data_IF_579371646952
#
_entry.id   IF_579371646952
#
_cell.length_a   1.000
_cell.length_b   1.000
_cell.length_c   1.000
_cell.angle_alpha   90.00
_cell.angle_beta   90.00
_cell.angle_gamma   90.00
#
_symmetry.space_group_name_H-M   'P 1'
#
loop_
_entity.id
_entity.type
_entity.pdbx_description
1 polymer ?
#
# COMPACT_ATOMS: atom_id res chain seq x y z
N UNK A 1 -8.51 -0.54 -3.59
CA UNK A 1 -9.62 -0.67 -1.94
C UNK A 1 -10.68 -1.55 -2.17
N UNK A 2 -11.51 -1.01 -3.12
CA UNK A 2 -13.36 -1.28 -2.88
C UNK A 2 -13.04 -2.97 -3.72
N UNK A 3 -12.54 -3.27 -4.24
CA UNK A 3 -11.82 -4.77 -5.26
C UNK A 3 -11.09 -5.51 -4.43
N UNK A 4 -9.78 -4.86 -3.69
CA UNK A 4 -9.43 -5.56 -2.74
C UNK A 4 -9.71 -7.10 -2.30
N UNK A 5 -10.76 -7.02 -1.41
CA UNK A 5 -11.73 -7.86 -0.62
C UNK A 5 -11.57 -9.43 -1.75
N UNK A 6 -12.41 -9.30 -2.74
CA UNK A 6 -12.75 -10.00 -4.24
C UNK A 6 -11.66 -10.45 -5.01
N UNK A 7 -10.30 -9.39 -4.65
CA UNK A 7 -8.92 -10.59 -5.29
C UNK A 7 -8.40 -11.04 -4.26
N UNK A 8 -8.09 -10.45 -3.10
CA UNK A 8 -7.71 -11.46 -1.92
C UNK A 8 -8.55 -12.73 -1.80
N UNK A 9 -9.35 -12.77 -2.05
CA UNK A 9 -10.69 -14.23 -1.77
C UNK A 9 -10.55 -15.03 -3.01
N UNK A 10 -9.74 -14.42 -4.31
CA UNK A 10 -9.85 -15.83 -5.36
C UNK A 10 -8.43 -15.84 -5.74
N UNK A 11 -7.55 -14.99 -4.94
CA UNK A 11 -6.00 -15.22 -5.12
C UNK A 11 -5.08 -15.40 -4.12
N UNK A 12 -5.50 -14.96 -3.13
CA UNK A 12 -5.10 -15.42 -1.11
C UNK A 12 -4.14 -13.91 -1.18
N UNK A 13 -4.08 -14.18 0.00
CA UNK A 13 -3.06 -12.56 0.35
C UNK A 13 -2.28 -13.01 -0.18
N UNK A 14 -1.31 -13.56 -0.17
CA UNK A 14 -0.10 -14.17 -0.76
C UNK A 14 0.20 -13.57 -1.87
N UNK A 15 -0.16 -14.32 -2.62
CA UNK A 15 -0.26 -14.14 -4.42
C UNK A 15 -0.58 -12.49 -4.73
N UNK A 16 -1.54 -11.77 -4.02
CA UNK A 16 -1.54 -10.63 -4.16
C UNK A 16 -0.90 -9.57 -3.39
N UNK A 17 -0.44 -9.92 -2.57
CA UNK A 17 0.75 -8.79 -1.83
C UNK A 17 2.25 -9.08 -2.67
N UNK A 18 2.42 -10.44 -3.41
CA UNK A 18 3.86 -10.04 -4.44
C UNK A 18 3.13 -9.23 -5.77
N UNK A 19 2.23 -9.98 -6.11
CA UNK A 19 1.62 -9.26 -7.76
C UNK A 19 1.50 -7.28 -7.41
N UNK A 20 1.25 -7.05 -5.98
CA UNK A 20 1.05 -5.75 -5.92
C UNK A 20 2.39 -5.14 -5.72
N UNK A 21 2.93 -5.57 -5.08
CA UNK A 21 4.57 -5.28 -4.85
C UNK A 21 5.64 -5.01 -6.81
N UNK A 22 5.38 -6.32 -7.06
CA UNK A 22 5.80 -6.39 -8.73
C UNK A 22 5.00 -5.07 -9.33
N UNK A 23 3.97 -4.85 -9.04
CA UNK A 23 3.18 -3.90 -10.26
C UNK A 23 3.81 -2.46 -9.61
N UNK A 24 3.82 -2.34 -8.43
CA UNK A 24 4.40 -0.96 -7.69
C UNK A 24 6.01 -0.67 -8.44
N UNK A 25 6.90 -1.82 -8.55
CA UNK A 25 8.16 -2.07 -8.90
C UNK A 25 8.04 -1.46 -10.42
N UNK A 26 7.21 -1.59 -11.06
CA UNK A 26 6.91 -1.93 -12.62
C UNK A 26 6.63 -0.07 -12.75
N UNK A 27 5.78 0.22 -12.03
CA UNK A 27 5.00 1.97 -11.93
C UNK A 27 6.61 2.74 -11.72
N UNK A 28 7.08 2.26 -10.87
CA UNK A 28 8.05 3.22 -9.94
C UNK A 28 9.46 3.28 -11.18
N UNK A 29 9.94 2.35 -11.62
CA UNK A 29 10.74 1.83 -12.88
C UNK A 29 9.98 2.98 -13.81
N UNK A 30 8.58 2.60 -14.64
CA UNK A 30 8.08 3.36 -15.35
C UNK A 30 8.12 5.13 -14.93
N UNK A 31 8.00 5.35 -13.93
CA UNK A 31 8.39 6.67 -13.47
C UNK A 31 9.83 7.14 -13.64
N UNK A 32 10.58 6.59 -12.99
CA UNK A 32 12.15 6.88 -13.31
C UNK A 32 12.39 6.94 -15.05
N UNK A 33 11.91 6.74 -15.99
CA UNK A 33 11.76 6.65 -17.62
C UNK A 33 10.91 7.47 -17.93
N UNK A 34 9.88 8.24 -17.65
CA UNK A 34 9.02 8.93 -17.87
C UNK A 34 9.48 10.72 -18.40
N UNK A 35 9.79 11.18 -19.44
CA UNK A 35 9.86 12.15 -20.01
C UNK A 35 8.84 13.41 -20.53
N UNK A 36 7.69 12.74 -20.09
CA UNK A 36 6.42 13.61 -20.46
C UNK A 36 5.22 13.60 -19.37
N UNK A 37 4.65 14.43 -18.79
CA UNK A 37 3.74 14.63 -17.60
C UNK A 37 2.61 12.95 -17.52
N UNK A 38 2.20 13.08 -19.30
CA UNK A 38 1.09 11.51 -19.40
C UNK A 38 1.99 10.66 -19.51
N UNK A 39 3.26 10.47 -19.17
CA UNK A 39 3.77 9.04 -18.60
C UNK A 39 3.75 8.59 -17.48
N UNK A 40 3.41 10.08 -16.59
CA UNK A 40 3.76 9.78 -15.25
C UNK A 40 2.05 9.54 -15.14
N UNK A 41 1.12 9.81 -15.69
CA UNK A 41 -0.13 9.28 -15.96
C UNK A 41 -0.57 7.90 -15.70
N UNK A 42 -0.12 7.40 -16.82
CA UNK A 42 -0.02 6.36 -17.64
C UNK A 42 0.84 5.32 -16.33
N UNK A 43 1.88 5.54 -15.42
CA UNK A 43 2.58 4.51 -14.59
C UNK A 43 2.08 4.96 -13.37
N UNK A 44 1.19 6.15 -13.01
CA UNK A 44 0.27 6.66 -11.52
C UNK A 44 -1.07 5.72 -11.28
N UNK A 45 -1.38 5.26 -12.85
CA UNK A 45 -2.58 3.53 -12.40
C UNK A 45 -2.20 2.60 -11.88
N UNK A 46 -1.13 1.68 -12.37
CA UNK A 46 -0.47 0.60 -11.84
C UNK A 46 0.12 0.94 -10.56
N UNK A 47 1.10 2.33 -9.91
CA UNK A 47 0.78 2.40 -8.94
C UNK A 47 0.04 2.47 -7.53
N UNK A 48 -1.26 2.97 -8.32
CA UNK A 48 -2.09 3.19 -7.19
C UNK A 48 -3.07 2.01 -7.04
N UNK A 49 -3.31 0.98 -7.75
CA UNK A 49 -3.73 0.10 -8.24
C UNK A 49 -3.08 -0.74 -6.74
N UNK A 50 -1.95 -1.26 -7.03
CA UNK A 50 -0.71 -1.81 -6.69
C UNK A 50 -0.57 -1.40 -4.94
N UNK A 51 0.10 -0.13 -4.95
CA UNK A 51 -0.59 0.46 -3.53
C UNK A 51 -1.26 0.37 -2.55
N UNK A 52 -2.79 0.92 -3.11
CA UNK A 52 -4.08 0.26 -2.33
C UNK A 52 -4.66 -1.34 -2.05
N UNK A 53 -4.06 -2.12 -3.25
CA UNK A 53 -4.19 -3.58 -3.28
C UNK A 53 -3.08 -4.46 -1.88
N UNK A 54 -2.05 -3.74 -1.84
CA UNK A 54 -1.17 -4.44 -0.75
C UNK A 54 -1.04 -3.72 0.61
N UNK A 55 -1.68 -2.37 0.89
CA UNK A 55 -2.25 -1.97 2.13
C UNK A 55 -3.45 -2.97 2.62
N UNK A 56 -4.28 -2.81 1.71
CA UNK A 56 -5.59 -3.54 2.18
C UNK A 56 -5.71 -5.19 2.33
N UNK A 57 -4.74 -5.54 1.78
CA UNK A 57 -4.33 -7.10 1.98
C UNK A 57 -3.44 -7.17 3.16
N UNK A 58 -2.59 -6.12 3.36
CA UNK A 58 -1.33 -6.47 4.57
C UNK A 58 -2.50 -6.26 5.62
N UNK A 59 -3.02 -5.15 5.75
CA UNK A 59 -3.85 -4.79 7.21
C UNK A 59 -4.94 -5.99 7.45
N UNK A 60 -5.80 -6.65 6.51
CA UNK A 60 -6.93 -7.33 6.87
C UNK A 60 -6.04 -9.06 7.26
N UNK A 61 -5.05 -9.31 6.63
CA UNK A 61 -4.04 -10.37 7.24
C UNK A 61 -3.47 -10.03 8.61
N UNK A 62 -2.86 -9.08 8.91
CA UNK A 62 -2.61 -8.84 10.35
C UNK A 62 -3.81 -8.60 10.98
N UNK A 63 -4.73 -8.47 10.83
CA UNK A 63 -5.79 -8.32 11.75
C UNK A 63 -6.26 -9.30 12.08
N UNK A 64 -6.26 -10.49 10.71
CA UNK A 64 -6.90 -11.96 10.89
C UNK A 64 -5.83 -12.61 11.76
N UNK A 65 -5.02 -12.60 11.80
CA UNK A 65 -3.79 -13.43 11.96
C UNK A 65 -2.88 -13.28 13.48
N UNK A 66 -2.94 -11.71 13.70
CA UNK A 66 -1.99 -11.11 15.29
C UNK A 66 -2.67 -10.66 15.81
N UNK A 67 -1.96 -10.12 16.75
CA UNK A 67 -2.31 -9.08 17.83
C UNK A 67 -1.81 -7.74 17.21
N UNK A 68 -2.87 -6.81 18.01
CA UNK A 68 -3.02 -5.35 17.63
C UNK A 68 -1.85 -4.85 17.59
N UNK A 69 -0.85 -5.06 18.51
CA UNK A 69 0.34 -4.43 18.58
C UNK A 69 1.19 -4.67 17.06
N UNK A 70 0.79 -5.83 16.34
CA UNK A 70 1.28 -5.92 15.33
C UNK A 70 0.86 -4.99 14.00
N UNK A 71 -0.50 -4.46 14.30
CA UNK A 71 -0.85 -3.38 13.37
C UNK A 71 -0.29 -2.25 13.86
N UNK A 72 -0.18 -1.98 15.24
CA UNK A 72 0.79 -0.92 15.22
C UNK A 72 1.89 -0.41 14.49
N UNK A 73 2.92 -1.59 14.99
CA UNK A 73 4.25 -1.54 14.01
C UNK A 73 4.04 -1.61 12.59
N UNK A 74 2.75 -1.92 11.72
CA UNK A 74 2.86 -2.19 10.81
C UNK A 74 2.99 -0.40 10.20
N UNK A 75 1.75 0.11 11.16
CA UNK A 75 1.77 1.63 10.68
C UNK A 75 2.65 2.47 11.55
N UNK A 76 3.65 1.86 12.35
CA UNK A 76 4.89 2.77 12.56
C UNK A 76 6.09 2.62 11.72
N UNK A 77 6.32 1.23 11.40
CA UNK A 77 7.36 1.34 10.11
C UNK A 77 6.79 2.14 8.26
N UNK A 78 5.47 2.20 8.31
CA UNK A 78 4.47 2.94 7.14
C UNK A 78 5.36 4.71 7.41
N UNK A 79 5.03 4.97 8.87
CA UNK A 79 5.58 6.28 9.35
C UNK A 79 7.27 6.63 8.85
N UNK A 80 8.04 5.81 9.10
CA UNK A 80 9.36 5.43 9.56
C UNK A 80 9.69 5.63 7.49
N UNK A 81 8.73 4.70 6.65
CA UNK A 81 8.69 5.25 5.61
C UNK A 81 9.02 6.88 4.75
N UNK A 82 7.96 7.46 5.36
CA UNK A 82 7.29 8.48 4.95
C UNK A 82 8.68 9.76 5.49
N UNK A 83 9.22 9.33 6.45
CA UNK A 83 10.39 10.08 6.98
C UNK A 83 11.47 9.81 5.77
N UNK A 84 11.94 8.63 5.51
CA UNK A 84 13.30 8.48 5.13
C UNK A 84 12.78 8.87 3.53
N UNK A 85 11.63 8.79 2.97
CA UNK A 85 11.64 8.83 1.36
C UNK A 85 11.92 10.07 0.85
N UNK A 86 11.50 11.56 1.56
CA UNK A 86 12.40 12.66 1.35
C UNK A 86 13.83 13.07 1.39
N UNK A 87 14.63 11.90 2.32
CA UNK A 87 15.87 12.23 1.98
C UNK A 87 16.63 11.65 1.08
N UNK A 88 16.06 10.70 0.71
CA UNK A 88 16.31 9.62 -0.62
C UNK A 88 16.01 10.65 -1.75
N UNK A 89 15.07 11.19 -2.17
CA UNK A 89 14.33 11.89 -3.29
C UNK A 89 15.26 13.36 -3.09
N UNK A 90 15.74 14.00 -2.22
CA UNK A 90 16.49 15.13 -1.74
C UNK A 90 17.72 14.78 -2.14
N UNK A 91 18.55 13.99 -2.01
CA UNK A 91 19.79 13.67 -1.98
C UNK A 91 19.57 13.04 -3.99
N UNK A 92 18.99 12.16 -4.59
CA UNK A 92 18.80 12.24 -5.85
C UNK A 92 18.80 13.55 -6.36
N UNK A 93 17.91 14.60 -5.97
CA UNK A 93 17.64 15.80 -6.91
C UNK A 93 19.05 16.79 -6.42
N UNK A 94 19.62 16.72 -5.80
CA UNK A 94 20.91 17.34 -5.21
C UNK A 94 22.10 16.82 -6.22
N UNK A 95 22.23 15.05 -6.19
CA UNK A 95 23.64 14.62 -7.10
C UNK A 95 22.93 14.27 -8.41
N UNK A 96 21.64 14.40 -9.13
CA UNK A 96 21.80 14.40 -10.46
C UNK A 96 20.43 14.62 -11.20
N UNK A 97 19.34 13.90 -11.00
CA UNK A 97 17.51 14.05 -11.69
C UNK A 97 16.66 13.47 -10.27
N UNK A 98 15.70 14.05 -10.57
CA UNK A 98 14.14 13.12 -9.89
C UNK A 98 13.91 11.87 -10.48
N UNK A 99 14.40 11.47 -11.37
CA UNK A 99 14.20 9.55 -12.77
C UNK A 99 15.22 9.20 -11.49
N UNK A 100 16.16 9.51 -11.29
CA UNK A 100 16.97 8.67 -10.35
C UNK A 100 16.67 8.31 -9.20
N UNK A 101 15.69 9.20 -8.38
CA UNK A 101 15.40 9.02 -7.16
C UNK A 101 14.16 7.86 -6.97
N UNK A 102 13.41 7.89 -8.37
CA UNK A 102 12.24 6.89 -8.46
C UNK A 102 13.20 5.30 -8.61
N UNK A 103 14.20 5.51 -9.55
CA UNK A 103 15.36 4.35 -9.86
C UNK A 103 15.91 3.89 -8.71
N UNK A 104 16.29 4.54 -7.55
CA UNK A 104 16.77 3.87 -6.04
C UNK A 104 15.34 3.30 -5.29
N UNK A 105 14.56 4.19 -5.01
CA UNK A 105 13.15 3.45 -4.34
C UNK A 105 12.63 2.10 -5.60
N UNK A 106 12.76 2.22 -6.85
CA UNK A 106 12.05 1.19 -7.56
C UNK A 106 13.43 0.21 -7.22
N UNK A 107 14.51 0.18 -7.25
CA UNK A 107 15.37 -1.33 -6.43
C UNK A 107 15.21 -1.24 -4.80
N UNK A 108 15.05 -0.77 -4.00
CA UNK A 108 15.07 -0.85 -2.79
C UNK A 108 13.41 -1.96 -2.90
N UNK A 109 12.62 -1.38 -3.66
CA UNK A 109 10.88 -2.51 -3.22
C UNK A 109 11.66 -3.64 -4.57
N UNK A 110 12.54 -3.72 -5.29
CA UNK A 110 12.41 -4.93 -6.24
C UNK A 110 13.45 -6.03 -5.16
N UNK A 111 13.89 -5.19 -4.00
CA UNK A 111 14.54 -6.38 -3.42
C UNK A 111 13.34 -6.81 -2.58
N UNK A 112 12.55 -5.83 -1.83
CA UNK A 112 11.85 -6.73 -1.13
C UNK A 112 10.85 -7.41 -1.20
N UNK A 113 10.49 -7.22 -2.70
CA UNK A 113 9.65 -8.38 -3.64
C UNK A 113 10.38 -9.11 -3.96
N UNK A 114 11.80 -9.59 -3.96
CA UNK A 114 12.42 -10.34 -3.96
C UNK A 114 12.26 -11.58 -2.59
N UNK A 115 12.56 -10.81 -1.98
CA UNK A 115 12.36 -11.75 -0.20
C UNK A 115 11.41 -12.19 -0.20
N UNK A 116 9.94 -10.93 -0.40
CA UNK A 116 8.86 -11.64 -0.36
C UNK A 116 8.68 -12.47 -1.17
N UNK A 117 8.62 -13.08 -2.69
CA UNK A 117 8.42 -14.31 -3.48
C UNK A 117 9.28 -15.05 -2.17
N UNK A 118 10.42 -15.20 -2.07
CA UNK A 118 11.87 -16.17 -1.16
C UNK A 118 10.83 -16.76 -0.05
N UNK A 119 10.28 -15.64 0.46
CA UNK A 119 9.21 -16.47 2.23
C UNK A 119 8.19 -16.82 2.04
N UNK A 120 7.51 -17.01 0.90
CA UNK A 120 5.95 -17.12 0.46
C UNK A 120 5.97 -18.21 0.98
N UNK A 121 6.60 -19.52 1.45
CA UNK A 121 6.49 -20.92 1.81
C UNK A 121 6.21 -20.71 3.58
N UNK A 122 6.98 -19.09 4.36
CA UNK A 122 7.26 -19.40 5.46
C UNK A 122 5.56 -18.66 6.24
N UNK A 123 4.59 -17.73 4.75
CA UNK A 123 3.22 -17.68 5.14
C UNK A 123 2.53 -18.33 5.58
N UNK A 124 1.78 -18.63 6.34
CA UNK A 124 1.03 -19.76 7.24
C UNK A 124 -0.12 -18.85 6.64
N UNK A 125 -0.96 -19.75 5.82
CA UNK A 125 -2.60 -19.42 5.49
C UNK A 125 -3.44 -19.94 5.84
N UNK A 126 -4.05 -19.81 7.39
CA UNK A 126 -5.32 -20.54 7.48
C UNK A 126 -6.42 -20.24 7.07
N UNK A 127 -6.45 -21.27 5.97
CA UNK A 127 -7.50 -21.36 4.70
C UNK A 127 -9.01 -21.74 5.58
N UNK A 128 -9.03 -22.17 6.93
CA UNK A 128 -10.28 -22.04 7.51
C UNK A 128 -10.89 -20.69 8.54
N UNK A 129 -10.04 -19.72 8.66
CA UNK A 129 -10.42 -18.33 8.86
C UNK A 129 -11.10 -17.53 7.88
N UNK A 130 -10.25 -18.03 6.57
CA UNK A 130 -11.12 -17.14 5.17
C UNK A 130 -12.43 -17.60 4.86
N UNK A 131 -12.70 -18.81 5.38
CA UNK A 131 -14.22 -19.35 5.36
C UNK A 131 -15.54 -19.23 6.27
N UNK A 132 -15.14 -18.85 7.20
CA UNK A 132 -16.11 -18.58 8.25
C UNK A 132 -16.84 -17.04 8.45
N UNK A 133 -15.87 -16.37 8.23
CA UNK A 133 -16.28 -14.88 8.29
C UNK A 133 -17.14 -13.80 7.17
N UNK A 134 -17.20 -14.44 6.67
CA UNK A 134 -17.51 -13.54 5.20
C UNK A 134 -19.19 -13.81 4.18
N UNK A 135 -19.82 -13.34 4.99
CA UNK A 135 -21.23 -12.87 4.21
C UNK A 135 -20.72 -12.13 3.51
N UNK A 136 -21.09 -12.03 1.71
CA UNK A 136 -20.52 -10.50 1.09
C UNK A 136 -21.53 -9.68 1.83
N UNK A 137 -20.97 -8.65 2.46
CA UNK A 137 -21.74 -7.66 3.14
C UNK A 137 -21.27 -6.58 1.85
N UNK A 138 -22.09 -6.40 0.89
CA UNK A 138 -21.98 -5.46 -0.15
C UNK A 138 -21.86 -3.55 0.96
N UNK A 139 -21.25 -2.67 -0.30
CA UNK A 139 -20.92 -1.58 0.64
C UNK A 139 -22.21 -0.88 1.56
N UNK A 140 -22.67 -1.07 0.78
CA UNK A 140 -24.37 -0.13 1.09
C UNK A 140 -25.00 -0.96 2.29
N UNK A 141 -24.76 -2.83 2.73
CA UNK A 141 -25.14 -2.94 3.91
C UNK A 141 -24.10 -2.45 5.13
N UNK A 142 -22.89 -2.49 4.60
CA UNK A 142 -21.87 -2.02 5.70
C UNK A 142 -22.36 -0.62 6.19
N UNK A 143 -22.72 0.53 5.36
CA UNK A 143 -23.09 1.58 5.42
C UNK A 143 -24.27 1.75 6.36
N UNK A 144 -25.17 0.71 6.09
CA UNK A 144 -26.02 0.77 7.32
C UNK A 144 -26.33 0.52 8.77
N UNK A 145 -24.82 -0.52 8.80
CA UNK A 145 -24.97 -0.99 10.56
C UNK A 145 -23.92 0.30 11.16
N UNK A 146 -24.99 0.74 12.32
CA UNK A 146 -24.80 1.43 13.31
C UNK A 146 -23.77 1.98 13.40
N UNK A 147 -22.93 2.96 13.56
CA UNK A 147 -21.24 3.57 13.97
C UNK A 147 -20.31 3.41 13.07
N UNK A 148 -20.42 2.30 11.76
CA UNK A 148 -19.86 2.26 10.91
C UNK A 148 -19.52 3.93 9.99
N UNK A 149 -20.46 4.73 9.76
CA UNK A 149 -20.74 5.92 8.83
C UNK A 149 -19.80 7.04 9.44
N UNK A 150 -19.75 6.65 11.09
CA UNK A 150 -19.16 7.88 11.58
C UNK A 150 -17.65 7.48 11.68
N UNK A 151 -17.75 5.91 12.36
CA UNK A 151 -15.79 5.49 11.63
C UNK A 151 -15.29 5.82 10.51
N UNK A 152 -15.91 5.91 9.42
CA UNK A 152 -15.93 6.17 8.57
C UNK A 152 -15.29 7.87 7.42
N UNK A 153 -16.26 8.50 8.68
CA UNK A 153 -16.38 9.80 8.44
C UNK A 153 -14.67 10.18 9.34
N UNK A 154 -14.67 9.64 10.78
CA UNK A 154 -13.52 9.83 11.33
C UNK A 154 -12.35 9.49 10.36
N UNK A 155 -12.00 8.61 9.84
CA UNK A 155 -11.19 7.86 9.12
C UNK A 155 -10.39 9.34 7.96
N UNK A 156 -11.71 9.76 7.11
CA UNK A 156 -11.79 9.99 6.33
C UNK A 156 -10.80 11.54 6.59
N UNK A 157 -11.31 12.19 7.54
CA UNK A 157 -10.89 13.47 8.58
C UNK A 157 -9.57 13.03 9.20
N UNK A 158 -9.29 12.32 9.37
CA UNK A 158 -7.95 11.67 9.73
C UNK A 158 -6.57 11.62 8.65
N UNK A 159 -7.09 11.17 7.49
CA UNK A 159 -6.41 10.94 6.24
C UNK A 159 -6.09 12.35 5.10
N UNK A 160 -7.69 13.26 5.55
CA UNK A 160 -7.60 14.62 4.70
C UNK A 160 -6.29 15.37 5.76
N UNK A 161 -6.35 15.38 6.94
CA UNK A 161 -5.51 15.77 8.15
C UNK A 161 -3.92 15.65 7.87
N UNK A 162 -3.73 14.17 7.30
CA UNK A 162 -2.51 13.76 7.05
C UNK A 162 -1.92 14.08 6.35
N UNK A 163 -2.64 13.96 5.08
CA UNK A 163 -2.19 14.46 3.71
C UNK A 163 -1.79 16.05 3.55
N UNK A 164 -2.54 16.31 4.24
CA UNK A 164 -2.66 18.28 4.13
C UNK A 164 -1.33 18.53 4.59
N UNK A 165 -1.39 17.95 6.45
CA UNK A 165 0.28 17.95 6.95
C UNK A 165 1.24 17.96 5.92
N UNK A 166 1.23 16.55 5.73
CA UNK A 166 2.69 16.13 4.75
C UNK A 166 2.62 16.98 3.51
N UNK A 167 1.74 17.47 2.70
CA UNK A 167 1.91 18.26 1.76
C UNK A 167 2.07 19.69 1.48
N UNK A 168 1.82 20.37 2.79
CA UNK A 168 1.93 21.35 3.21
C UNK A 168 2.95 21.78 4.18
N UNK A 169 3.59 21.21 4.89
CA UNK A 169 4.78 21.17 5.96
C UNK A 169 6.08 21.71 5.26
N UNK A 170 6.50 21.26 4.00
CA UNK A 170 7.72 22.17 3.43
C UNK A 170 7.88 23.08 3.41
N UNK A 171 6.33 24.16 3.26
CA UNK A 171 6.24 25.28 2.63
C UNK A 171 6.25 26.27 3.56
N UNK A 172 5.58 25.93 4.92
CA UNK A 172 6.06 26.68 6.24
C UNK A 172 7.14 26.30 7.23
#
# INVERSE_FOLDING_TARGET
CLMSDRLTRKFGTKILTVASVFLTVIALFGFSFANNFSMLIVFAIPYGIGAGAIDAALNNYVALHYKAKHMSWLHCFWGVGTIVSPFVMGYALTSSTWNNGYRIVGFMQLVIGIILLLTLSVWKVNEDVVSTTSEDVGLFKALRIKGVPFLLLGFLAYCAAETTTMQWASTY
#
